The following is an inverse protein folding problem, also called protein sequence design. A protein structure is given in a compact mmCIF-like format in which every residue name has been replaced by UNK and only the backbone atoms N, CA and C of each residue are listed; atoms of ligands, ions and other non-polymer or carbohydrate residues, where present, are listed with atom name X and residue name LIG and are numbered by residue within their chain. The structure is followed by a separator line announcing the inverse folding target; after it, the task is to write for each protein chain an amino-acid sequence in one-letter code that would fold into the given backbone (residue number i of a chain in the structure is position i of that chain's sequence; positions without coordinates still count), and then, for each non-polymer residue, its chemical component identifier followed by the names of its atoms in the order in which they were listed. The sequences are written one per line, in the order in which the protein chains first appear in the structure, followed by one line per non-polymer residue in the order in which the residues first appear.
data_IF_986032499395
#
_entry.id   IF_986032499395
#
_cell.length_a   1.000
_cell.length_b   1.000
_cell.length_c   1.000
_cell.angle_alpha   90.00
_cell.angle_beta   90.00
_cell.angle_gamma   90.00
#
_symmetry.space_group_name_H-M   'P 1'
#
loop_
_entity.id
_entity.type
_entity.pdbx_description
1 polymer ?
#
# COMPACT_ATOMS: atom_id res chain seq x y z
N UNK A 1 -3.15 4.30 16.57
CA UNK A 1 -2.01 4.06 15.84
C UNK A 1 -1.79 4.89 14.17
N UNK A 2 -0.24 5.13 14.00
CA UNK A 2 -0.19 5.94 13.05
C UNK A 2 0.15 4.61 11.93
N UNK A 3 -0.83 4.40 10.83
CA UNK A 3 -0.83 2.94 10.07
C UNK A 3 0.51 3.23 9.33
N UNK A 4 0.63 4.10 8.58
CA UNK A 4 1.55 4.40 7.82
C UNK A 4 3.18 4.81 7.99
N UNK A 5 3.12 4.58 9.29
CA UNK A 5 4.40 4.73 10.18
C UNK A 5 4.78 3.06 10.33
N UNK A 6 3.85 2.54 11.18
CA UNK A 6 3.62 1.37 11.14
C UNK A 6 4.03 0.10 9.71
N UNK A 7 3.39 0.75 8.61
CA UNK A 7 3.72 -0.16 7.45
C UNK A 7 5.22 -0.05 6.87
N UNK A 8 5.99 1.13 7.13
CA UNK A 8 7.25 1.56 6.90
C UNK A 8 8.33 1.07 7.62
N UNK A 9 8.06 0.90 9.39
CA UNK A 9 8.90 0.67 9.96
C UNK A 9 9.02 -0.74 10.75
N UNK A 10 7.82 -1.56 10.58
CA UNK A 10 7.63 -2.80 11.35
C UNK A 10 6.95 -3.74 10.35
N UNK A 11 6.57 -3.56 8.96
CA UNK A 11 6.35 -4.58 8.02
C UNK A 11 7.43 -4.65 6.88
N UNK A 12 7.40 -2.86 6.53
CA UNK A 12 8.61 -2.52 5.11
C UNK A 12 8.60 -3.63 4.15
N UNK A 13 8.58 -4.20 4.04
CA UNK A 13 7.89 -5.15 2.32
C UNK A 13 6.63 -5.76 2.06
N UNK A 14 6.26 -5.40 1.13
CA UNK A 14 4.78 -5.18 0.71
C UNK A 14 4.86 -6.15 -0.25
N UNK A 15 3.72 -7.05 -0.66
CA UNK A 15 2.82 -6.89 -1.96
C UNK A 15 2.27 -5.97 -2.76
N UNK A 16 2.60 -5.12 -3.57
CA UNK A 16 1.85 -4.36 -4.39
C UNK A 16 1.42 -4.82 -6.19
N UNK A 17 0.33 -4.93 -5.99
CA UNK A 17 -0.55 -5.25 -7.25
C UNK A 17 -1.19 -3.75 -8.02
N UNK A 18 -0.87 -3.88 -9.42
CA UNK A 18 -0.95 -2.89 -10.25
C UNK A 18 -2.14 -3.69 -11.22
N UNK A 19 -2.39 -2.80 -12.56
CA UNK A 19 -3.21 -3.82 -13.23
C UNK A 19 -2.52 -2.95 -14.84
N UNK A 20 -2.21 -4.38 -15.38
CA UNK A 20 -1.40 -4.68 -17.14
C UNK A 20 -2.31 -4.29 -18.14
N UNK A 21 -2.08 -3.67 -19.42
CA UNK A 21 -3.08 -3.25 -20.52
C UNK A 21 -4.03 -4.47 -20.70
N UNK A 22 -4.05 -5.78 -20.18
CA UNK A 22 -4.94 -6.68 -20.69
C UNK A 22 -6.22 -6.29 -19.33
N UNK A 23 -6.09 -5.74 -18.70
CA UNK A 23 -6.69 -5.22 -17.28
C UNK A 23 -6.58 -6.53 -16.17
N UNK A 24 -5.51 -7.23 -16.06
CA UNK A 24 -5.12 -8.10 -15.74
C UNK A 24 -4.14 -8.04 -14.32
N UNK A 25 -4.63 -8.17 -12.87
CA UNK A 25 -3.67 -7.86 -12.03
C UNK A 25 -2.11 -8.13 -12.27
N UNK A 26 -1.22 -7.23 -11.71
CA UNK A 26 -0.16 -8.27 -11.62
C UNK A 26 0.82 -7.45 -10.06
N UNK A 27 1.70 -8.48 -9.64
CA UNK A 27 2.21 -8.27 -8.01
C UNK A 27 3.50 -8.20 -8.41
N UNK A 28 4.09 -7.60 -7.32
CA UNK A 28 5.30 -7.70 -7.11
C UNK A 28 5.73 -6.86 -5.48
N UNK A 29 6.73 -7.64 -5.10
CA UNK A 29 7.12 -7.12 -3.88
C UNK A 29 7.97 -5.79 -3.97
N UNK A 30 7.74 -4.88 -3.12
CA UNK A 30 8.27 -3.48 -3.26
C UNK A 30 8.63 -3.09 -1.61
N UNK A 31 9.21 -2.50 -1.17
CA UNK A 31 9.37 -1.83 0.15
C UNK A 31 8.84 -0.77 0.02
N UNK A 32 7.94 -0.21 1.19
CA UNK A 32 7.78 1.09 1.53
C UNK A 32 9.01 1.67 2.73
N UNK A 33 9.56 2.54 2.32
CA UNK A 33 10.94 2.94 2.47
C UNK A 33 10.53 4.54 2.99
N UNK A 34 9.47 4.85 3.09
CA UNK A 34 9.34 6.26 3.95
C UNK A 34 8.06 6.84 4.02
N UNK A 35 7.29 7.28 4.83
CA UNK A 35 6.13 8.12 5.19
C UNK A 35 6.29 9.70 5.33
N UNK A 36 5.36 10.73 5.45
CA UNK A 36 5.01 11.72 6.15
C UNK A 36 3.82 12.37 5.89
N UNK A 37 3.32 13.32 6.22
CA UNK A 37 1.85 14.19 5.57
C UNK A 37 1.58 13.97 3.91
N UNK A 38 2.63 13.36 3.37
CA UNK A 38 2.38 14.17 1.93
C UNK A 38 2.46 12.76 1.44
N UNK A 39 2.17 11.40 1.80
CA UNK A 39 1.74 9.77 1.77
C UNK A 39 3.07 8.79 2.38
N UNK A 40 3.08 8.00 1.41
CA UNK A 40 3.97 6.94 1.26
C UNK A 40 4.88 6.57 0.47
N UNK A 41 5.84 6.48 0.51
CA UNK A 41 7.16 6.57 -0.14
C UNK A 41 7.72 5.44 -0.84
N UNK A 42 7.92 4.92 -1.90
CA UNK A 42 8.53 3.97 -2.10
C UNK A 42 9.01 4.03 -3.97
N UNK A 43 10.19 3.59 -4.39
CA UNK A 43 11.18 3.17 -5.21
C UNK A 43 10.78 2.18 -6.11
N UNK A 44 11.17 2.69 -7.81
CA UNK A 44 11.25 1.46 -8.48
C UNK A 44 12.30 2.08 -9.52
N UNK A 45 12.64 1.45 -10.41
CA UNK A 45 13.79 1.71 -11.71
C UNK A 45 12.80 1.97 -12.78
N UNK A 46 13.09 2.77 -13.39
CA UNK A 46 12.80 3.43 -15.38
C UNK A 46 12.98 2.17 -15.96
N UNK A 47 12.06 1.43 -17.00
CA UNK A 47 12.11 0.39 -17.34
C UNK A 47 11.64 -1.29 -17.28
N UNK A 48 11.03 -1.08 -15.70
CA UNK A 48 10.54 -1.71 -15.25
C UNK A 48 9.11 -2.03 -15.72
N UNK A 49 8.49 -3.15 -15.71
CA UNK A 49 6.95 -2.91 -16.18
C UNK A 49 6.13 -2.50 -15.26
N UNK A 50 6.72 -2.71 -13.95
CA UNK A 50 5.95 -2.33 -12.79
C UNK A 50 5.79 -0.34 -12.69
N UNK A 51 7.33 0.64 -13.11
CA UNK A 51 6.99 1.46 -13.70
C UNK A 51 6.08 2.08 -14.52
N UNK A 52 6.19 1.47 -15.62
CA UNK A 52 5.31 1.26 -16.92
C UNK A 52 3.76 1.37 -16.20
N UNK A 53 3.21 0.55 -15.83
CA UNK A 53 1.86 0.31 -15.10
C UNK A 53 1.95 1.21 -14.14
N UNK A 54 2.44 1.80 -13.40
CA UNK A 54 2.21 3.15 -12.44
C UNK A 54 1.91 4.39 -13.12
N UNK A 55 2.62 4.15 -13.90
CA UNK A 55 2.58 5.58 -14.91
C UNK A 55 1.77 5.67 -15.69
N UNK A 56 1.43 4.63 -16.51
CA UNK A 56 -0.08 4.51 -17.30
C UNK A 56 -1.57 4.49 -16.18
N UNK A 57 -1.21 4.08 -15.23
CA UNK A 57 -2.57 3.66 -14.27
C UNK A 57 -2.96 4.86 -13.46
N UNK A 58 -1.45 5.67 -12.64
CA UNK A 58 -1.83 5.96 -11.65
C UNK A 58 -2.57 5.80 -10.51
N UNK A 59 -2.09 4.47 -10.31
CA UNK A 59 -3.24 4.06 -9.14
C UNK A 59 -2.47 2.47 -8.86
N UNK A 60 -2.59 2.03 -7.76
CA UNK A 60 -2.05 0.60 -7.43
C UNK A 60 -3.11 0.19 -6.07
N UNK A 61 -2.90 -1.15 -5.84
CA UNK A 61 -3.31 -2.01 -4.24
C UNK A 61 -1.80 -2.57 -3.52
N UNK A 62 -1.77 -2.47 -2.34
CA UNK A 62 -0.72 -3.26 -1.51
C UNK A 62 -1.58 -3.53 -0.03
N UNK A 63 -0.58 -4.61 0.27
CA UNK A 63 -0.95 -5.75 1.46
C UNK A 63 0.52 -5.91 1.82
N UNK A 64 0.44 -5.44 3.42
CA UNK A 64 1.60 -5.93 3.80
C UNK A 64 1.17 -6.39 5.09
N UNK A 65 2.11 -7.56 5.58
CA UNK A 65 2.12 -8.00 6.63
C UNK A 65 2.98 -8.53 7.89
N UNK A 66 2.60 -8.75 9.32
CA UNK A 66 3.42 -8.93 10.02
C UNK A 66 2.98 -9.78 11.05
N UNK A 67 4.03 -11.32 11.25
CA UNK A 67 3.40 -12.01 12.47
C UNK A 67 4.13 -13.57 11.96
N UNK A 68 4.02 -14.59 12.76
CA UNK A 68 4.43 -15.25 12.84
C UNK A 68 3.63 -16.62 11.94
N UNK A 69 2.75 -16.47 13.01
CA UNK A 69 1.20 -17.48 11.97
C UNK A 69 -0.20 -16.92 11.61
N UNK A 70 -1.14 -17.50 11.46
CA UNK A 70 -2.30 -16.72 11.28
C UNK A 70 -2.91 -15.68 12.35
N UNK A 71 -2.98 -16.58 13.44
CA UNK A 71 -3.37 -16.16 14.67
C UNK A 71 -2.39 -15.00 15.47
N UNK A 72 -1.36 -14.99 15.46
CA UNK A 72 -0.77 -13.60 15.57
C UNK A 72 0.27 -12.58 14.59
N UNK A 73 -0.96 -12.51 13.28
CA UNK A 73 -0.75 -11.75 12.40
C UNK A 73 -2.01 -10.33 12.26
N UNK A 74 -1.27 -9.64 11.97
CA UNK A 74 -1.46 -8.47 11.49
C UNK A 74 -1.22 -8.01 10.29
N UNK A 75 -2.32 -7.39 9.34
CA UNK A 75 -2.58 -7.10 7.90
C UNK A 75 -2.65 -5.57 7.88
N UNK A 76 -2.17 -4.96 7.03
CA UNK A 76 -2.30 -3.53 6.46
C UNK A 76 -2.68 -3.51 5.20
N UNK A 77 -3.97 -3.30 4.77
CA UNK A 77 -4.02 -3.27 2.99
C UNK A 77 -4.25 -1.28 2.64
N UNK A 78 -3.78 -1.44 1.55
CA UNK A 78 -3.79 0.09 1.12
C UNK A 78 -4.75 0.46 -0.03
N UNK A 79 -5.34 0.69 -0.98
CA UNK A 79 -5.32 0.81 -2.08
C UNK A 79 -5.28 2.81 -2.30
N UNK A 80 -4.44 2.79 -3.48
CA UNK A 80 -4.25 4.78 -3.47
C UNK A 80 -4.17 5.24 -5.15
N UNK A 81 -3.69 6.14 -5.12
CA UNK A 81 -3.19 7.09 -6.21
C UNK A 81 -2.07 7.20 -5.86
N UNK A 82 -1.02 7.17 -7.17
CA UNK A 82 0.16 7.37 -7.03
C UNK A 82 0.63 8.35 -8.19
N UNK A 83 1.83 8.85 -8.06
CA UNK A 83 2.64 10.06 -8.86
C UNK A 83 4.09 9.55 -8.51
N UNK A 84 4.75 9.48 -10.11
CA UNK A 84 6.36 9.79 -9.98
C UNK A 84 6.78 11.67 -8.90
N UNK A 85 8.17 11.38 -8.48
CA UNK A 85 8.19 12.34 -8.07
C UNK A 85 9.92 12.76 -8.22
N UNK A 86 9.93 11.60 -9.35
CA UNK A 86 11.76 11.68 -9.94
C UNK A 86 12.42 11.42 -8.76
N UNK A 87 13.82 11.49 -8.87
CA UNK A 87 15.07 11.21 -8.42
C UNK A 87 15.42 11.90 -6.77
N UNK A 88 15.02 13.38 -6.50
CA UNK A 88 15.59 14.21 -5.82
C UNK A 88 15.13 13.87 -4.22
N UNK A 89 14.37 12.87 -4.58
CA UNK A 89 14.02 11.99 -2.76
C UNK A 89 14.97 11.05 -2.67
N UNK A 90 15.94 10.57 -3.36
CA UNK A 90 16.53 9.57 -3.60
C UNK A 90 17.70 9.43 -2.44
N UNK A 91 18.15 10.38 -2.55
CA UNK A 91 19.05 10.41 -1.19
C UNK A 91 18.25 10.06 0.40
N UNK A 92 17.11 11.21 0.79
CA UNK A 92 16.88 10.68 1.55
C UNK A 92 16.03 9.57 2.09
N UNK A 93 15.51 8.76 0.81
CA UNK A 93 15.29 7.03 0.98
C UNK A 93 16.49 6.97 0.92
N UNK A 94 17.61 6.63 0.83
CA UNK A 94 19.05 5.94 0.81
C UNK A 94 19.40 6.40 2.43
N UNK A 95 19.27 7.41 3.13
CA UNK A 95 19.44 7.75 4.22
C UNK A 95 18.83 6.95 5.36
N UNK A 96 17.64 6.79 4.72
CA UNK A 96 16.52 6.02 5.84
C UNK A 96 16.51 4.56 5.69
N UNK A 97 17.18 3.74 4.47
CA UNK A 97 17.04 2.56 4.26
C UNK A 97 18.82 2.49 3.84
N UNK A 98 19.67 2.26 4.92
CA UNK A 98 21.19 1.78 4.31
C UNK A 98 21.46 0.63 3.66
N UNK A 99 20.78 0.16 3.78
CA UNK A 99 20.46 -1.55 3.10
C UNK A 99 20.90 -1.14 1.11
N UNK A 100 19.88 -0.40 1.02
CA UNK A 100 19.81 0.07 -0.36
C UNK A 100 21.40 0.73 -1.19
N UNK A 101 22.50 1.25 -0.43
CA UNK A 101 23.55 1.52 -1.00
C UNK A 101 24.43 -0.09 -1.25
N UNK A 102 24.01 -0.97 -0.71
CA UNK A 102 24.80 -2.37 -1.04
C UNK A 102 24.21 -2.60 -2.14
N UNK A 103 22.61 -2.31 -2.53
CA UNK A 103 21.88 -3.16 -3.87
C UNK A 103 22.36 -1.91 -4.56
N UNK A 104 22.53 -0.72 -4.11
CA UNK A 104 22.68 0.28 -6.00
C UNK A 104 23.83 0.91 -5.20
N UNK A 105 24.95 0.46 -5.30
CA UNK A 105 26.36 1.13 -4.91
C UNK A 105 27.00 2.78 -5.24
N UNK A 106 26.51 2.48 -6.71
CA UNK A 106 27.25 3.74 -7.53
C UNK A 106 26.36 4.44 -8.18
N UNK A 107 27.01 5.43 -8.44
CA UNK A 107 25.54 6.80 -9.35
C UNK A 107 25.13 5.76 -10.67
N UNK A 108 26.09 4.76 -11.45
CA UNK A 108 25.52 4.22 -12.53
C UNK A 108 23.85 3.46 -12.31
N UNK A 109 24.47 2.73 -11.17
CA UNK A 109 23.18 1.36 -10.52
C UNK A 109 21.97 2.32 -10.56
N UNK A 110 22.05 3.71 -9.89
CA UNK A 110 20.97 4.86 -9.27
C UNK A 110 20.17 5.22 -10.59
N UNK A 111 20.99 5.60 -11.69
CA UNK A 111 20.41 6.25 -12.90
C UNK A 111 18.95 6.47 -12.90
N UNK A 112 18.74 4.62 -13.03
CA UNK A 112 17.73 4.58 -13.60
C UNK A 112 15.91 4.48 -12.13
N UNK A 113 16.57 4.98 -11.04
CA UNK A 113 15.50 4.69 -9.75
C UNK A 113 15.47 5.96 -10.04
N UNK A 114 13.78 6.11 -9.77
CA UNK A 114 12.90 7.23 -9.77
C UNK A 114 11.71 6.70 -8.13
N UNK A 115 11.50 7.86 -7.15
CA UNK A 115 10.56 7.76 -6.03
C UNK A 115 9.03 7.97 -6.50
N UNK A 116 8.23 7.18 -6.08
CA UNK A 116 7.08 6.94 -5.86
C UNK A 116 6.54 7.88 -4.82
N UNK A 117 4.98 7.82 -4.77
CA UNK A 117 4.46 8.13 -3.13
C UNK A 117 2.83 8.01 -4.19
N UNK A 118 2.52 7.05 -2.69
CA UNK A 118 1.09 7.05 -2.56
C UNK A 118 0.27 8.54 -1.66
N UNK A 119 0.12 9.51 -2.50
CA UNK A 119 -0.34 10.82 -1.95
C UNK A 119 -2.04 10.53 -2.03
N UNK A 120 -2.73 9.73 -2.47
CA UNK A 120 -4.16 9.82 -1.49
C UNK A 120 -4.26 7.74 -1.52
N UNK A 121 -5.47 7.84 -0.27
CA UNK A 121 -5.73 6.26 -0.40
C UNK A 121 -6.61 6.07 0.41
N UNK A 122 -7.30 4.91 0.39
CA UNK A 122 -8.19 4.19 1.75
C UNK A 122 -7.61 3.07 2.20
N UNK A 123 -7.56 2.66 3.54
CA UNK A 123 -7.07 2.16 4.41
C UNK A 123 -7.17 0.57 5.15
N UNK A 124 -7.23 -0.58 5.56
CA UNK A 124 -7.85 -1.74 5.79
C UNK A 124 -7.18 -2.23 6.92
N UNK A 125 -6.91 -2.18 8.01
CA UNK A 125 -6.23 -2.68 9.13
C UNK A 125 -6.94 -3.91 9.94
N UNK A 126 -5.72 -4.73 10.03
CA UNK A 126 -6.32 -6.11 10.61
C UNK A 126 -5.68 -6.77 11.45
N UNK A 127 -5.79 -7.13 12.65
CA UNK A 127 -4.88 -7.91 13.75
C UNK A 127 -5.78 -8.87 14.43
N UNK A 128 -5.35 -10.23 13.92
CA UNK A 128 -5.70 -11.47 14.89
C UNK A 128 -5.09 -11.41 15.61
N UNK A 129 -4.17 -10.95 16.52
CA UNK A 129 -3.50 -11.34 17.85
C UNK A 129 -4.48 -10.71 18.89
N UNK A 130 -5.32 -9.54 18.51
CA UNK A 130 -5.63 -9.10 19.45
C UNK A 130 -6.98 -9.71 19.99
N UNK A 131 -7.84 -10.25 21.18
CA UNK A 131 -9.03 -9.98 21.53
C UNK A 131 -9.71 -9.06 22.38
N UNK A 132 -10.95 -8.69 21.56
CA UNK A 132 -11.60 -9.24 20.51
C UNK A 132 -10.37 -8.76 19.26
N UNK A 133 -10.82 -9.33 18.05
CA UNK A 133 -9.92 -9.53 16.64
C UNK A 133 -10.22 -7.40 16.56
N UNK A 134 -9.15 -7.22 16.25
CA UNK A 134 -8.64 -5.07 15.87
C UNK A 134 -9.55 -5.27 14.49
N UNK A 135 -10.24 -4.61 14.12
CA UNK A 135 -10.15 -3.86 12.47
C UNK A 135 -10.84 -2.49 12.56
N UNK A 136 -10.09 -1.83 11.50
CA UNK A 136 -10.02 -0.25 11.21
C UNK A 136 -9.62 -0.21 10.09
N UNK A 137 -10.39 1.18 9.82
CA UNK A 137 -10.60 1.52 8.12
C UNK A 137 -10.20 3.61 8.30
N UNK A 138 -9.44 3.59 7.23
CA UNK A 138 -8.62 5.09 7.87
C UNK A 138 -8.08 5.24 5.88
N UNK A 139 -8.06 6.92 6.14
CA UNK A 139 -7.95 7.61 4.99
C UNK A 139 -6.85 8.49 5.26
N UNK A 140 -6.16 8.88 3.75
CA UNK A 140 -4.79 9.78 3.80
C UNK A 140 -5.31 10.89 2.70
N UNK A 141 -4.58 11.67 2.37
CA UNK A 141 -4.43 12.44 1.05
C UNK A 141 -5.45 13.32 0.73
N UNK A 142 -6.95 13.29 1.62
CA UNK A 142 -7.90 13.85 1.10
C UNK A 142 -9.12 12.64 0.24
N UNK A 143 -9.16 11.38 0.29
CA UNK A 143 -9.20 10.25 0.08
C UNK A 143 -10.85 10.45 0.67
N UNK A 144 -12.02 10.48 0.00
CA UNK A 144 -13.23 10.62 0.32
C UNK A 144 -13.48 9.07 1.27
N UNK A 145 -13.93 8.94 2.58
CA UNK A 145 -14.36 7.57 3.37
C UNK A 145 -14.81 6.54 2.25
N UNK A 146 -14.40 5.75 2.11
CA UNK A 146 -14.51 4.46 1.97
C UNK A 146 -15.73 3.61 1.70
N UNK A 147 -16.67 3.76 1.29
CA UNK A 147 -18.22 3.50 1.66
C UNK A 147 -17.98 1.95 1.95
N UNK A 148 -18.50 1.66 3.27
CA UNK A 148 -18.33 -0.13 3.36
C UNK A 148 -18.95 -0.78 2.07
N UNK A 149 -17.74 -1.97 1.31
CA UNK A 149 -18.05 -2.28 1.01
C UNK A 149 -17.91 -3.78 1.20
N UNK A 150 -18.47 -4.32 2.28
CA UNK A 150 -18.39 -6.19 2.71
C UNK A 150 -17.66 -6.01 4.25
N UNK A 151 -18.13 -5.93 5.46
CA UNK A 151 -17.63 -6.69 5.95
C UNK A 151 -19.43 -7.21 7.09
N UNK A 152 -19.27 -8.14 6.55
CA UNK A 152 -19.85 -9.26 7.42
C UNK A 152 -19.71 -9.45 8.65
N UNK A 153 -20.55 -7.98 9.13
CA UNK A 153 -20.26 -8.60 10.83
C UNK A 153 -20.83 -9.77 11.65
N UNK A 154 -20.20 -10.69 12.17
CA UNK A 154 -20.57 -12.02 12.70
C UNK A 154 -20.88 -11.48 13.82
N UNK A 155 -22.25 -10.55 14.20
CA UNK A 155 -23.26 -10.44 15.10
C UNK A 155 -24.44 -9.91 14.59
N UNK A 156 -25.22 -10.65 14.85
CA UNK A 156 -26.74 -11.08 14.48
C UNK A 156 -27.35 -10.28 13.51
N UNK A 157 -28.09 -11.73 12.72
CA UNK A 157 -28.97 -11.74 12.28
C UNK A 157 -30.51 -10.97 12.31
N UNK A 158 -30.14 -9.47 11.93
CA UNK A 158 -31.51 -9.18 11.86
C UNK A 158 -31.92 -8.83 10.33
N UNK A 159 -33.05 -9.29 10.58
CA UNK A 159 -33.89 -9.54 8.96
C UNK A 159 -34.01 -7.86 8.86
N UNK A 160 -33.23 -7.76 7.55
CA UNK A 160 -34.18 -6.83 6.82
C UNK A 160 -34.55 -7.01 5.66
N UNK A 161 -35.49 -6.73 5.06
CA UNK A 161 -36.73 -7.08 4.12
C UNK A 161 -35.68 -6.51 3.26
N UNK A 162 -35.36 -7.33 1.92
CA UNK A 162 -35.04 -6.69 0.20
C UNK A 162 -36.48 -5.76 0.07
N UNK A 163 -36.71 -5.29 -0.53
CA UNK A 163 -37.63 -4.59 -1.92
C UNK A 163 -37.04 -4.36 -3.05
N UNK A 164 -36.74 -5.89 -3.98
CA UNK A 164 -36.78 -5.65 -4.99
C UNK A 164 -37.69 -4.80 -5.64
N UNK A 165 -37.34 -3.74 -6.89
CA UNK A 165 -37.89 -3.67 -7.77
C UNK A 165 -36.73 -2.98 -8.97
N UNK A 166 -36.57 -4.16 -9.98
CA UNK A 166 -36.83 -3.88 -11.48
C UNK A 166 -37.56 -3.37 -12.43
N UNK A 167 -37.00 -2.07 -12.83
CA UNK A 167 -38.11 -2.22 -14.28
C UNK A 167 -37.14 -1.01 -14.95
#
# INVERSE_FOLDING_TARGET
MNYLKYLVEEIHTTVVATVDDAGLPVTAAIDMMDWDDGGLYFLTAKGKSCYDRLKKRGTLALTGMKGTDTMHCAALSIRGKVRELGGELLPRLFEKNPYMNEIYPDAASRSALTVFVIYEGGSEWFDLSKKPIERSSFTFGGAKEMQEGYFVSHGRVGRRKSVNRCV
#
